data_IF_899016149940
#
_entry.id   IF_899016149940
#
_cell.length_a   1.000
_cell.length_b   1.000
_cell.length_c   1.000
_cell.angle_alpha   90.00
_cell.angle_beta   90.00
_cell.angle_gamma   90.00
#
_symmetry.space_group_name_H-M   'P 1'
#
loop_
_entity.id
_entity.type
_entity.pdbx_description
1 polymer ?
#
# COMPACT_ATOMS: atom_id res chain seq x y z
N UNK A 1 -12.16 -66.82 -6.34
CA UNK A 1 -11.59 -65.61 -4.81
C UNK A 1 -12.87 -64.83 -5.12
N UNK A 2 -13.71 -64.59 -4.88
CA UNK A 2 -14.83 -63.23 -4.47
C UNK A 2 -14.31 -62.01 -4.17
N UNK A 3 -14.60 -61.11 -4.97
CA UNK A 3 -15.03 -60.05 -3.83
C UNK A 3 -15.06 -58.35 -5.47
N UNK A 4 -16.38 -58.48 -5.51
CA UNK A 4 -17.13 -57.51 -5.11
C UNK A 4 -17.02 -56.37 -5.50
N UNK A 5 -18.31 -55.42 -6.20
CA UNK A 5 -18.87 -54.35 -6.57
C UNK A 5 -18.25 -52.97 -5.43
N UNK A 6 -17.77 -51.53 -6.30
CA UNK A 6 -18.65 -50.64 -5.84
C UNK A 6 -18.19 -49.37 -6.79
N UNK A 7 -19.74 -48.79 -7.46
CA UNK A 7 -19.52 -48.00 -8.26
C UNK A 7 -20.22 -46.32 -7.30
N UNK A 8 -19.91 -45.92 -7.09
CA UNK A 8 -20.42 -44.46 -6.59
C UNK A 8 -19.50 -43.07 -6.81
N UNK A 9 -19.74 -42.33 -8.11
CA UNK A 9 -20.13 -41.39 -8.56
C UNK A 9 -19.74 -40.15 -7.68
N UNK A 10 -19.61 -38.92 -7.86
CA UNK A 10 -19.82 -38.11 -8.72
C UNK A 10 -19.00 -37.10 -9.38
N UNK A 11 -19.68 -35.82 -10.15
CA UNK A 11 -20.27 -35.81 -11.54
C UNK A 11 -19.87 -34.65 -12.87
N UNK A 12 -20.14 -34.92 -13.62
CA UNK A 12 -19.95 -34.31 -14.89
C UNK A 12 -19.70 -33.16 -14.75
N UNK A 13 -18.80 -32.18 -15.88
CA UNK A 13 -19.49 -31.55 -17.15
C UNK A 13 -18.58 -31.48 -17.99
N UNK A 14 -18.30 -31.90 -19.58
CA UNK A 14 -17.96 -31.38 -20.53
C UNK A 14 -17.26 -30.18 -21.08
N UNK A 15 -16.37 -30.86 -21.63
CA UNK A 15 -15.81 -29.99 -23.05
C UNK A 15 -15.42 -30.99 -24.09
N UNK A 16 -15.82 -30.58 -25.25
CA UNK A 16 -16.52 -31.67 -26.34
C UNK A 16 -15.22 -32.31 -27.21
N UNK A 17 -15.39 -32.96 -27.35
CA UNK A 17 -14.03 -33.65 -28.25
C UNK A 17 -14.25 -32.95 -29.84
N UNK A 18 -12.78 -33.25 -30.43
CA UNK A 18 -12.34 -33.68 -31.45
C UNK A 18 -10.79 -33.08 -31.11
N UNK A 19 -10.00 -34.03 -31.62
CA UNK A 19 -9.21 -35.01 -32.27
C UNK A 19 -8.50 -36.77 -31.67
N UNK A 20 -8.80 -38.15 -32.34
CA UNK A 20 -7.82 -38.68 -32.06
C UNK A 20 -6.04 -38.48 -32.15
N UNK A 21 -5.49 -39.19 -31.48
CA UNK A 21 -4.44 -39.69 -31.14
C UNK A 21 -3.21 -39.55 -32.90
N UNK A 22 -1.89 -38.98 -32.69
CA UNK A 22 -0.74 -39.65 -33.35
C UNK A 22 0.46 -39.13 -32.43
N UNK A 23 1.00 -40.79 -32.64
CA UNK A 23 1.90 -40.82 -31.52
C UNK A 23 3.67 -40.23 -31.78
N UNK A 24 4.26 -39.95 -30.19
CA UNK A 24 5.82 -40.54 -30.52
C UNK A 24 7.00 -39.22 -30.96
N UNK A 25 7.49 -38.36 -30.66
CA UNK A 25 8.86 -38.28 -30.39
C UNK A 25 9.18 -37.06 -28.57
N UNK A 26 9.36 -37.71 -27.69
CA UNK A 26 10.33 -37.10 -26.99
C UNK A 26 11.34 -36.75 -27.39
N UNK A 27 11.64 -35.72 -27.57
CA UNK A 27 13.09 -34.81 -27.39
C UNK A 27 13.15 -33.52 -28.25
N UNK A 28 13.23 -32.40 -27.65
CA UNK A 28 13.95 -31.32 -27.91
C UNK A 28 13.53 -30.22 -27.47
N UNK A 29 14.01 -29.86 -26.14
CA UNK A 29 13.80 -28.21 -25.45
C UNK A 29 12.91 -28.09 -24.61
N UNK A 30 12.33 -29.28 -23.36
CA UNK A 30 11.77 -28.76 -22.51
C UNK A 30 12.07 -27.77 -21.10
N UNK A 31 12.68 -26.91 -21.64
CA UNK A 31 12.66 -25.53 -20.97
C UNK A 31 11.74 -24.51 -20.80
N UNK A 32 10.30 -24.58 -21.10
CA UNK A 32 9.86 -23.92 -20.96
C UNK A 32 9.62 -23.32 -19.20
N UNK A 33 10.46 -22.71 -18.94
CA UNK A 33 10.46 -21.81 -17.70
C UNK A 33 9.56 -21.05 -17.85
N UNK A 34 7.97 -21.08 -17.51
CA UNK A 34 7.50 -20.46 -17.47
C UNK A 34 7.18 -19.34 -16.28
N UNK A 35 8.64 -18.40 -16.51
CA UNK A 35 8.38 -17.54 -15.47
C UNK A 35 7.20 -17.05 -15.40
N UNK A 36 6.81 -17.28 -13.79
CA UNK A 36 5.75 -16.87 -12.79
C UNK A 36 6.04 -15.18 -13.16
N UNK A 37 5.83 -14.02 -13.87
CA UNK A 37 6.25 -13.36 -13.93
C UNK A 37 4.14 -12.59 -13.11
N UNK A 38 4.19 -13.19 -11.92
CA UNK A 38 3.29 -13.05 -11.48
C UNK A 38 3.44 -11.43 -10.90
N UNK A 39 2.53 -10.05 -11.16
CA UNK A 39 3.43 -9.32 -10.32
C UNK A 39 3.55 -9.42 -8.80
N UNK A 40 4.21 -9.09 -8.41
CA UNK A 40 4.13 -9.27 -6.93
C UNK A 40 3.48 -8.16 -6.20
N UNK A 41 2.49 -8.61 -5.80
CA UNK A 41 1.46 -7.77 -4.87
C UNK A 41 1.83 -6.57 -4.58
N UNK A 42 1.47 -5.41 -4.69
CA UNK A 42 1.77 -4.11 -3.71
C UNK A 42 1.71 -3.89 -2.01
N UNK A 43 2.43 -3.43 -1.72
CA UNK A 43 2.26 -2.85 -0.41
C UNK A 43 2.31 -1.72 -0.26
N UNK A 44 1.15 -1.63 1.04
CA UNK A 44 1.14 0.20 1.53
C UNK A 44 2.42 0.74 2.08
N UNK A 45 2.31 2.03 1.94
CA UNK A 45 3.51 3.24 2.48
C UNK A 45 3.53 2.96 4.41
N UNK A 46 4.59 3.00 4.02
CA UNK A 46 4.69 3.58 6.04
C UNK A 46 4.54 5.47 6.21
N UNK A 47 3.19 5.94 6.60
CA UNK A 47 3.38 7.33 6.93
C UNK A 47 4.13 7.70 8.07
N UNK A 48 5.43 8.51 7.59
CA UNK A 48 6.31 8.82 9.38
C UNK A 48 6.37 10.25 8.78
N UNK A 49 6.52 11.28 9.98
CA UNK A 49 6.84 12.79 9.64
C UNK A 49 7.61 13.44 11.11
N UNK A 50 8.47 14.44 11.01
CA UNK A 50 8.80 15.24 12.28
C UNK A 50 8.39 16.81 11.77
N UNK A 51 7.98 17.47 13.21
CA UNK A 51 7.71 18.61 13.34
C UNK A 51 8.65 19.93 13.94
N UNK A 52 9.37 20.92 13.35
CA UNK A 52 9.97 21.66 14.11
C UNK A 52 9.80 21.56 15.53
N UNK A 53 8.80 21.86 16.11
CA UNK A 53 8.52 21.82 17.17
C UNK A 53 7.61 21.03 18.46
N UNK A 54 7.16 21.09 19.65
CA UNK A 54 6.85 20.44 20.20
C UNK A 54 4.94 21.30 20.63
N UNK A 55 5.17 22.21 20.80
CA UNK A 55 3.99 23.32 20.87
C UNK A 55 3.83 23.71 19.38
N UNK A 56 2.56 24.42 19.26
CA UNK A 56 2.11 25.07 18.25
C UNK A 56 1.23 26.60 19.11
N UNK A 57 1.92 27.87 19.04
CA UNK A 57 1.78 29.15 19.48
C UNK A 57 0.99 29.75 18.66
N UNK A 58 0.36 30.58 18.71
CA UNK A 58 -0.35 31.75 17.84
C UNK A 58 0.61 32.34 17.07
N UNK A 59 0.84 32.55 15.64
CA UNK A 59 1.77 33.93 15.00
C UNK A 59 2.99 32.92 14.93
N UNK A 60 3.09 31.66 15.14
CA UNK A 60 4.31 30.92 15.01
C UNK A 60 4.25 29.95 13.41
N UNK A 61 5.24 30.34 12.95
CA UNK A 61 5.27 29.08 11.36
C UNK A 61 5.79 27.80 11.95
N UNK A 62 5.26 26.88 11.60
CA UNK A 62 5.80 25.51 11.84
C UNK A 62 6.17 25.12 10.59
N UNK A 63 7.47 23.50 10.58
CA UNK A 63 7.87 23.14 10.01
C UNK A 63 7.59 21.66 9.65
N UNK A 64 6.86 21.14 8.95
CA UNK A 64 6.45 19.93 8.67
C UNK A 64 7.37 18.92 7.61
N UNK A 65 7.97 18.15 7.93
CA UNK A 65 8.93 17.16 7.49
C UNK A 65 8.36 15.69 7.14
N UNK A 66 7.78 15.01 6.64
CA UNK A 66 7.54 13.61 6.17
C UNK A 66 8.53 13.00 5.11
N UNK A 67 9.72 13.33 5.67
CA UNK A 67 11.39 12.34 5.00
C UNK A 67 11.22 11.05 5.83
N UNK A 68 10.99 10.62 6.89
CA UNK A 68 10.37 9.11 7.57
C UNK A 68 9.63 8.43 6.42
N UNK A 69 8.74 8.80 5.63
CA UNK A 69 7.63 8.17 5.38
C UNK A 69 8.65 7.48 4.18
N UNK A 70 8.24 5.70 4.22
CA UNK A 70 8.61 5.03 3.35
C UNK A 70 7.88 3.75 2.61
N UNK A 71 8.43 3.48 1.69
CA UNK A 71 7.40 2.06 1.16
C UNK A 71 8.48 0.92 0.74
N UNK A 72 7.46 -0.24 0.77
CA UNK A 72 9.28 -1.05 0.87
C UNK A 72 9.47 -2.19 -0.33
N UNK A 73 8.09 -1.85 -1.00
CA UNK A 73 8.41 -2.66 -2.39
C UNK A 73 8.20 -1.29 -3.30
N UNK A 74 8.26 -0.21 -3.19
CA UNK A 74 8.06 0.85 -4.13
C UNK A 74 8.98 2.15 -3.59
N UNK A 75 7.79 3.38 -4.17
CA UNK A 75 8.29 4.68 -3.68
C UNK A 75 7.10 5.57 -3.30
N UNK A 76 7.42 6.50 -2.29
CA UNK A 76 6.17 7.53 -1.59
C UNK A 76 5.97 8.64 -3.25
N UNK A 77 4.69 8.20 -3.32
CA UNK A 77 4.78 9.30 -4.92
C UNK A 77 4.20 10.65 -4.02
N UNK A 78 3.37 10.47 -3.18
CA UNK A 78 2.82 12.17 -2.99
C UNK A 78 2.14 11.93 -1.26
N UNK A 79 2.50 13.10 -0.69
CA UNK A 79 2.27 13.87 0.55
C UNK A 79 0.83 14.65 0.66
N UNK A 80 0.30 14.61 1.62
CA UNK A 80 -1.11 15.36 1.86
C UNK A 80 -1.22 15.77 3.28
N UNK A 81 -1.32 17.23 3.91
CA UNK A 81 -1.12 17.26 5.21
C UNK A 81 -2.65 18.04 4.95
N UNK A 82 -3.25 17.51 6.22
CA UNK A 82 -4.48 18.43 7.12
C UNK A 82 -3.82 18.57 8.49
N UNK A 83 -4.01 20.28 8.70
CA UNK A 83 -3.41 21.09 10.01
C UNK A 83 -3.98 20.86 11.34
N UNK A 84 -5.35 20.29 11.28
CA UNK A 84 -6.47 19.91 11.86
C UNK A 84 -7.15 21.77 12.14
N UNK A 85 -7.09 22.97 11.62
CA UNK A 85 -6.98 24.27 11.62
C UNK A 85 -8.38 24.49 10.39
N UNK A 86 -8.32 23.41 9.83
CA UNK A 86 -9.34 23.58 7.85
C UNK A 86 -8.31 23.74 7.04
N UNK A 87 -7.13 24.14 7.55
CA UNK A 87 -6.03 24.32 6.21
C UNK A 87 -5.41 22.67 5.60
N UNK A 88 -5.23 22.86 4.65
CA UNK A 88 -4.28 21.75 3.97
C UNK A 88 -3.07 22.18 3.20
N UNK A 89 -1.64 21.37 2.75
CA UNK A 89 -0.65 21.68 2.23
C UNK A 89 -0.58 20.58 1.13
N UNK A 90 0.26 20.35 0.57
CA UNK A 90 0.79 19.39 -0.78
C UNK A 90 2.86 18.93 -0.34
N UNK A 91 3.08 18.25 -0.66
CA UNK A 91 4.52 18.14 -0.81
C UNK A 91 5.29 17.69 0.72
N UNK A 92 6.37 17.31 0.88
CA UNK A 92 7.37 16.56 1.28
C UNK A 92 7.71 17.30 2.58
N UNK A 93 7.66 18.43 2.26
CA UNK A 93 7.84 19.06 3.59
C UNK A 93 7.75 20.97 3.44
N UNK A 94 6.37 20.80 4.05
CA UNK A 94 5.91 22.20 4.04
C UNK A 94 5.83 22.72 5.54
N UNK A 95 5.44 24.38 5.33
CA UNK A 95 5.45 25.67 6.57
C UNK A 95 3.99 25.69 6.62
N UNK A 96 3.54 25.88 7.73
CA UNK A 96 2.65 26.11 7.88
C UNK A 96 2.19 26.91 9.03
N UNK A 97 1.49 28.45 9.00
CA UNK A 97 1.45 29.27 9.86
C UNK A 97 0.40 29.09 10.86
N UNK A 98 0.02 29.19 11.84
CA UNK A 98 -0.91 28.59 13.20
C UNK A 98 -1.49 30.12 13.66
N UNK A 99 -2.34 30.87 13.70
CA UNK A 99 -3.03 32.19 13.57
C UNK A 99 -3.79 31.83 14.57
N UNK A 100 -4.30 31.18 15.43
CA UNK A 100 -4.74 31.04 17.01
C UNK A 100 -4.15 30.20 17.65
N UNK A 101 -4.33 29.91 18.87
CA UNK A 101 -3.21 29.14 19.98
C UNK A 101 -4.48 28.24 19.99
N UNK A 102 -4.25 27.05 20.37
CA UNK A 102 -5.06 25.85 19.96
C UNK A 102 -4.33 24.43 20.19
N UNK A 103 -5.08 23.32 20.13
CA UNK A 103 -4.34 21.73 20.43
C UNK A 103 -4.83 21.19 18.35
N UNK A 104 -4.15 21.03 18.09
CA UNK A 104 -4.21 20.33 16.61
C UNK A 104 -4.09 19.21 16.43
N UNK A 105 -4.57 18.34 15.65
CA UNK A 105 -4.50 17.03 15.07
C UNK A 105 -3.82 17.15 14.00
N UNK A 106 -2.98 16.73 13.65
CA UNK A 106 -2.04 17.24 12.20
C UNK A 106 -1.89 15.66 11.72
N UNK A 107 -2.80 15.58 10.62
CA UNK A 107 -2.49 14.41 9.67
C UNK A 107 -2.03 14.84 8.47
N UNK A 108 -0.72 13.34 8.15
CA UNK A 108 0.04 13.39 6.77
C UNK A 108 -0.83 12.42 6.32
N UNK A 109 -1.32 12.05 4.83
CA UNK A 109 -1.79 11.03 4.45
C UNK A 109 -0.91 10.99 3.13
N UNK A 110 0.08 9.65 2.74
CA UNK A 110 1.19 9.99 1.35
C UNK A 110 0.10 8.52 0.89
N UNK A 111 0.76 8.57 -0.35
CA UNK A 111 0.15 7.54 -1.51
C UNK A 111 2.18 7.24 -2.29
N UNK A 112 1.47 5.94 -2.17
CA UNK A 112 2.99 5.11 -2.88
C UNK A 112 2.71 5.13 -4.62
N UNK A 113 3.54 4.85 -5.40
CA UNK A 113 3.83 4.83 -6.78
C UNK A 113 2.55 3.80 -7.46
N UNK A 114 2.01 2.81 -6.87
CA UNK A 114 1.40 1.89 -7.09
C UNK A 114 -0.23 2.30 -6.97
N UNK A 115 -0.20 3.40 -6.44
CA UNK A 115 -1.32 4.17 -5.41
C UNK A 115 -2.10 3.45 -4.40
N UNK A 116 -1.48 2.52 -3.23
CA UNK A 116 -2.21 2.49 -1.83
C UNK A 116 -1.66 3.90 -1.03
N UNK A 117 -1.89 3.98 -0.14
CA UNK A 117 -2.51 5.49 0.58
C UNK A 117 -2.21 4.17 2.28
N UNK A 118 -1.28 5.37 3.10
CA UNK A 118 -1.26 5.06 4.41
C UNK A 118 -1.59 6.60 5.02
N UNK A 119 -1.80 7.07 6.36
CA UNK A 119 -1.94 7.89 7.03
C UNK A 119 -1.09 7.89 8.72
N UNK A 120 -0.44 9.09 8.99
CA UNK A 120 -0.09 9.39 10.63
C UNK A 120 -0.80 10.42 10.94
N UNK A 121 -0.94 10.29 12.00
CA UNK A 121 -1.76 11.31 13.05
C UNK A 121 -0.81 11.58 14.19
N UNK A 122 -0.48 13.43 14.61
CA UNK A 122 -0.13 13.52 15.83
C UNK A 122 -0.65 14.75 16.11
N UNK A 123 -1.11 14.64 17.90
CA UNK A 123 -1.95 15.90 18.34
C UNK A 123 -0.54 16.67 18.92
N UNK A 124 -0.97 17.57 18.53
CA UNK A 124 -0.08 18.91 18.81
C UNK A 124 -0.74 19.57 19.74
N UNK A 125 -0.39 19.98 20.76
CA UNK A 125 -1.12 21.01 22.27
C UNK A 125 -0.20 21.10 23.92
N UNK A 126 0.04 22.47 23.94
CA UNK A 126 0.41 23.38 25.14
C UNK A 126 1.07 22.58 25.95
N UNK A 127 2.57 22.62 25.58
CA UNK A 127 3.64 22.32 26.89
C UNK A 127 3.33 23.69 27.99
N UNK A 128 2.63 23.21 29.02
CA UNK A 128 2.68 24.74 30.35
C UNK A 128 4.10 24.75 30.51
N UNK A 129 4.25 26.29 30.56
CA UNK A 129 5.24 26.73 31.42
C UNK A 129 5.37 25.81 32.66
#
# INVERSE_FOLDING_TARGET
MTILTSALQHPYRSYSRFITYLSLLVMLSGCFSQGSDSPTPNLAPTAGFTVSTSSIDSGESVNFDASTSSDIDGSVAEYRWDFGDGSSATGRQVTHLYTTPGKYSVNLTVTDDAGAKASGTVRYGLSRY
#
